data_IF_856448625847
#
_entry.id   IF_856448625847
#
_cell.length_a   1.000
_cell.length_b   1.000
_cell.length_c   1.000
_cell.angle_alpha   90.00
_cell.angle_beta   90.00
_cell.angle_gamma   90.00
#
_symmetry.space_group_name_H-M   'P 1'
#
loop_
_entity.id
_entity.type
_entity.pdbx_description
1 polymer ?
#
# COMPACT_ATOMS: atom_id res chain seq x y z
N UNK A 1 8.53 10.29 -11.02
CA UNK A 1 9.54 10.35 -11.87
C UNK A 1 11.10 10.71 -11.39
N UNK A 2 12.14 10.42 -11.18
CA UNK A 2 13.46 10.77 -10.84
C UNK A 2 13.99 11.77 -11.95
N UNK A 3 14.34 12.86 -11.51
CA UNK A 3 14.79 13.77 -12.34
C UNK A 3 16.30 14.46 -11.75
N UNK A 4 17.10 14.87 -11.76
CA UNK A 4 18.16 15.61 -11.72
C UNK A 4 18.41 16.57 -11.20
N UNK A 5 17.13 17.64 -11.06
CA UNK A 5 17.01 18.46 -10.30
C UNK A 5 16.77 18.57 -8.61
N UNK A 6 16.27 17.01 -8.29
CA UNK A 6 15.76 16.57 -7.14
C UNK A 6 16.92 15.80 -6.40
N UNK A 7 17.61 16.14 -5.91
CA UNK A 7 18.99 15.25 -5.22
C UNK A 7 18.04 15.11 -3.60
N UNK A 8 18.37 13.47 -3.83
CA UNK A 8 17.82 13.08 -2.23
C UNK A 8 19.22 13.29 -1.20
N UNK A 9 18.64 13.56 0.05
CA UNK A 9 19.31 14.06 1.25
C UNK A 9 19.28 13.16 2.24
N UNK A 10 19.99 13.57 3.46
CA UNK A 10 20.15 12.84 4.46
C UNK A 10 18.57 13.50 5.42
N UNK A 11 17.89 12.58 5.95
CA UNK A 11 16.27 13.29 6.75
C UNK A 11 15.01 12.95 5.70
N UNK A 12 15.65 12.64 4.56
CA UNK A 12 14.29 12.67 3.22
C UNK A 12 13.62 10.66 4.05
N UNK A 13 12.34 10.58 3.47
CA UNK A 13 11.95 9.59 3.22
C UNK A 13 12.09 9.33 1.65
N UNK A 14 11.83 8.33 0.89
CA UNK A 14 11.99 7.91 0.11
C UNK A 14 10.64 6.95 -0.49
N UNK A 15 9.53 6.69 -1.16
CA UNK A 15 8.76 5.69 -1.68
C UNK A 15 9.13 5.83 -3.40
N UNK A 16 9.95 4.00 -3.43
CA UNK A 16 10.25 3.43 -4.62
C UNK A 16 9.25 2.47 -4.73
N UNK A 17 8.43 3.13 -6.09
CA UNK A 17 7.38 2.10 -6.27
C UNK A 17 7.94 1.64 -7.93
N UNK A 18 7.34 0.37 -7.66
CA UNK A 18 8.58 -0.80 -9.30
C UNK A 18 7.48 -1.86 -9.55
N UNK A 19 7.09 -1.89 -10.47
CA UNK A 19 6.36 -2.66 -11.20
C UNK A 19 7.52 -3.43 -12.33
N UNK A 20 7.21 -4.71 -12.39
CA UNK A 20 7.85 -6.08 -12.96
C UNK A 20 7.02 -6.79 -14.05
N UNK A 21 7.47 -6.95 -15.04
CA UNK A 21 6.91 -8.23 -16.03
C UNK A 21 7.52 -9.20 -16.24
N UNK A 22 7.19 -10.63 -15.65
CA UNK A 22 7.99 -11.45 -16.01
C UNK A 22 6.92 -12.71 -16.33
N UNK A 23 7.53 -13.31 -17.46
CA UNK A 23 6.40 -14.20 -18.22
C UNK A 23 4.91 -14.20 -18.91
N UNK A 24 5.37 -12.61 -19.26
CA UNK A 24 3.71 -11.95 -19.59
C UNK A 24 2.86 -11.80 -18.65
N UNK A 25 3.19 -11.98 -16.61
CA UNK A 25 2.49 -11.72 -15.89
C UNK A 25 3.00 -10.07 -15.23
N UNK A 26 2.35 -9.21 -14.47
CA UNK A 26 2.75 -8.21 -14.27
C UNK A 26 2.90 -8.62 -12.82
N UNK A 27 3.80 -8.34 -11.41
CA UNK A 27 3.92 -7.64 -10.35
C UNK A 27 4.31 -6.46 -10.10
N UNK A 28 3.73 -6.36 -8.64
CA UNK A 28 3.94 -4.97 -8.19
C UNK A 28 4.19 -4.63 -7.01
N UNK A 29 5.14 -3.26 -6.46
CA UNK A 29 5.79 -3.48 -5.04
C UNK A 29 6.15 -1.81 -4.52
N UNK A 30 5.83 -1.83 -3.31
CA UNK A 30 6.30 -0.16 -3.23
C UNK A 30 6.64 0.21 -2.01
N UNK A 31 7.62 0.63 -1.11
CA UNK A 31 8.53 0.73 -0.53
C UNK A 31 9.18 2.17 -0.28
N UNK A 32 8.54 2.74 1.32
CA UNK A 32 8.82 3.71 1.39
C UNK A 32 9.80 3.56 2.40
N UNK A 33 11.62 4.10 2.31
CA UNK A 33 12.67 4.24 2.73
C UNK A 33 13.13 5.17 3.32
N UNK A 34 13.98 5.53 4.39
CA UNK A 34 14.32 6.35 5.00
C UNK A 34 15.51 6.86 5.00
N UNK A 35 16.55 7.99 4.78
CA UNK A 35 17.59 8.15 3.94
C UNK A 35 18.39 8.68 5.06
N UNK A 36 19.39 7.85 5.52
CA UNK A 36 20.48 8.42 6.79
C UNK A 36 19.13 8.54 8.08
N UNK A 37 19.49 9.04 9.18
CA UNK A 37 18.69 9.54 10.11
C UNK A 37 17.56 10.77 9.67
N UNK A 38 16.22 9.99 10.15
CA UNK A 38 14.80 10.46 10.31
C UNK A 38 14.63 10.99 11.26
N UNK A 39 13.42 11.94 11.17
CA UNK A 39 12.31 12.11 12.61
C UNK A 39 11.68 11.20 12.73
N UNK A 40 11.49 10.87 14.35
CA UNK A 40 10.56 9.36 14.76
C UNK A 40 9.63 9.89 14.05
N UNK A 41 8.45 10.82 13.49
CA UNK A 41 7.11 10.78 12.90
C UNK A 41 7.36 10.18 11.71
N UNK A 42 8.77 10.47 11.03
CA UNK A 42 9.23 10.20 9.67
C UNK A 42 9.06 8.38 10.02
N UNK A 43 10.00 7.75 10.83
CA UNK A 43 10.07 6.56 11.36
C UNK A 43 8.52 5.72 11.44
N UNK A 44 8.14 6.84 12.45
CA UNK A 44 6.73 6.00 12.65
C UNK A 44 5.96 5.68 12.00
N UNK A 45 5.30 6.82 10.87
CA UNK A 45 4.84 6.63 9.87
C UNK A 45 5.31 5.75 8.56
N UNK A 46 6.50 5.22 8.58
CA UNK A 46 6.89 3.99 7.89
C UNK A 46 6.56 3.03 8.17
N UNK A 47 7.02 2.70 9.42
CA UNK A 47 6.43 1.28 10.20
C UNK A 47 5.08 1.09 10.57
N UNK A 48 3.98 2.16 10.62
CA UNK A 48 2.52 2.42 10.32
C UNK A 48 1.68 1.78 9.46
N UNK A 49 2.65 2.49 7.93
CA UNK A 49 2.23 2.36 7.00
C UNK A 49 2.42 0.58 6.47
N UNK A 50 3.67 0.31 6.98
CA UNK A 50 3.65 -0.78 6.72
C UNK A 50 3.10 -2.32 7.30
N UNK A 51 3.02 -1.77 8.95
CA UNK A 51 1.94 -2.44 9.69
C UNK A 51 0.59 -2.86 9.09
N UNK A 52 -0.06 -1.61 8.73
CA UNK A 52 -1.27 -1.30 8.28
C UNK A 52 -1.61 -2.40 6.80
N UNK A 53 -0.84 -2.44 6.18
CA UNK A 53 -1.08 -3.76 5.19
C UNK A 53 -0.84 -5.37 5.79
N UNK A 54 0.43 -5.24 7.16
CA UNK A 54 -0.02 -6.84 7.42
C UNK A 54 -1.26 -6.79 8.03
N UNK A 55 -2.05 -5.63 8.44
CA UNK A 55 -3.42 -5.83 9.51
C UNK A 55 -4.50 -6.25 8.25
N UNK A 56 -4.19 -5.56 7.31
CA UNK A 56 -5.01 -5.81 5.82
C UNK A 56 -4.98 -7.38 5.42
N UNK A 57 -3.56 -8.01 5.40
CA UNK A 57 -3.25 -9.42 5.25
C UNK A 57 -4.29 -10.36 6.00
N UNK A 58 -4.19 -10.39 7.26
CA UNK A 58 -5.48 -10.75 7.98
C UNK A 58 -6.45 -11.16 7.97
N UNK A 59 -6.84 -10.18 6.82
CA UNK A 59 -8.48 -10.26 6.01
C UNK A 59 -8.63 -10.84 4.76
N UNK A 60 -7.28 -10.96 4.31
CA UNK A 60 -7.23 -11.37 2.53
C UNK A 60 -7.14 -12.78 2.58
N UNK A 61 -8.36 -13.19 3.02
CA UNK A 61 -8.60 -15.17 2.72
C UNK A 61 -10.00 -15.54 2.34
N UNK A 62 -9.54 -16.58 1.57
CA UNK A 62 -10.53 -16.83 0.97
C UNK A 62 -11.98 -16.82 1.63
N UNK A 63 -13.12 -16.34 0.69
CA UNK A 63 -14.53 -16.11 1.46
C UNK A 63 -14.71 -15.11 2.60
N UNK A 64 -14.09 -14.02 2.65
CA UNK A 64 -13.78 -12.74 3.12
C UNK A 64 -14.27 -11.72 1.88
N UNK A 65 -14.48 -10.85 2.17
CA UNK A 65 -14.76 -9.72 0.90
C UNK A 65 -13.42 -8.89 0.86
N UNK A 66 -13.53 -7.81 -0.19
CA UNK A 66 -12.33 -7.30 -0.36
C UNK A 66 -12.11 -6.42 0.83
N UNK A 67 -13.48 -5.41 0.76
CA UNK A 67 -13.22 -4.06 1.47
C UNK A 67 -13.55 -4.66 3.41
N UNK A 68 -13.13 -6.09 3.05
CA UNK A 68 -12.49 -6.49 4.94
C UNK A 68 -10.98 -5.88 5.18
N UNK A 69 -10.24 -6.45 3.79
CA UNK A 69 -8.83 -5.84 3.65
C UNK A 69 -8.62 -4.25 3.80
N UNK A 70 -9.72 -3.85 3.20
CA UNK A 70 -9.95 -2.04 3.18
C UNK A 70 -10.26 -1.59 4.53
N UNK A 71 -11.13 -1.82 4.99
CA UNK A 71 -11.01 -1.60 6.28
C UNK A 71 -10.27 -1.96 7.51
N UNK A 72 -9.48 -2.71 7.43
CA UNK A 72 -8.50 -3.49 8.59
C UNK A 72 -7.51 -2.45 8.34
N UNK A 73 -6.42 -2.05 6.94
CA UNK A 73 -5.97 -1.04 6.98
C UNK A 73 -6.26 0.19 7.31
N UNK A 74 -7.34 0.72 7.29
CA UNK A 74 -7.73 2.16 7.32
C UNK A 74 -8.23 2.16 8.93
N UNK A 75 -8.65 1.14 9.67
CA UNK A 75 -8.93 1.26 10.84
C UNK A 75 -7.54 1.18 11.64
N UNK A 76 -6.18 0.51 11.56
CA UNK A 76 -5.38 0.91 11.72
C UNK A 76 -4.74 2.00 11.75
N UNK A 77 -4.82 2.69 10.52
CA UNK A 77 -3.83 4.04 9.86
C UNK A 77 -4.65 5.04 11.02
N UNK A 78 -6.15 5.05 11.01
CA UNK A 78 -6.69 6.18 12.02
C UNK A 78 -6.72 5.50 13.16
N UNK A 79 -6.09 4.65 14.19
CA UNK A 79 -6.13 4.56 15.63
C UNK A 79 -4.73 5.88 15.99
N UNK A 80 -3.67 6.08 14.90
CA UNK A 80 -2.94 6.92 14.94
C UNK A 80 -2.92 8.42 14.99
N UNK A 81 -4.56 8.63 14.12
CA UNK A 81 -5.19 9.93 13.27
C UNK A 81 -4.14 10.44 12.38
N UNK A 82 -3.67 9.22 11.14
CA UNK A 82 -2.90 9.33 10.27
C UNK A 82 -4.19 9.45 9.16
N UNK A 83 -4.24 10.45 8.22
CA UNK A 83 -4.81 10.41 7.03
C UNK A 83 -4.50 8.97 6.13
N UNK A 84 -5.35 8.35 5.48
CA UNK A 84 -5.69 7.55 4.63
C UNK A 84 -6.15 7.86 3.24
N UNK A 85 -4.94 7.71 2.23
CA UNK A 85 -5.81 8.34 0.77
C UNK A 85 -6.64 7.90 0.24
N UNK A 86 -7.59 8.61 -0.20
CA UNK A 86 -8.61 7.73 -0.89
C UNK A 86 -9.01 8.22 -2.36
N UNK A 87 -8.28 9.03 -2.74
CA UNK A 87 -7.99 9.12 -4.28
C UNK A 87 -7.14 8.50 -5.49
N UNK A 88 -6.80 7.22 -4.34
CA UNK A 88 -5.47 6.29 -4.77
C UNK A 88 -6.01 5.12 -4.16
N UNK A 89 -6.06 3.86 -5.39
CA UNK A 89 -6.12 2.53 -4.65
C UNK A 89 -5.58 1.76 -4.74
N UNK A 90 -5.63 0.31 -4.35
CA UNK A 90 -4.83 -0.70 -4.95
C UNK A 90 -5.85 -1.16 -5.99
N UNK A 91 -5.16 -2.17 -6.64
CA UNK A 91 -5.64 -3.05 -8.13
C UNK A 91 -5.62 -4.48 -8.34
N UNK A 92 -6.41 -4.85 -8.93
CA UNK A 92 -5.87 -6.73 -9.18
C UNK A 92 -5.10 -6.23 -10.15
N UNK A 93 -4.11 -7.22 -10.52
CA UNK A 93 -2.98 -7.68 -11.03
C UNK A 93 -2.75 -9.00 -11.59
N UNK A 94 -2.10 -9.18 -12.66
CA UNK A 94 -2.32 -10.16 -13.54
C UNK A 94 -1.25 -10.17 -14.75
N UNK A 95 -2.12 -10.29 -16.26
CA UNK A 95 -1.69 -10.05 -17.43
C UNK A 95 -1.61 -8.56 -17.71
N UNK A 96 -2.18 -7.70 -16.58
CA UNK A 96 -1.91 -6.48 -17.04
C UNK A 96 -1.64 -6.00 -15.92
N UNK A 97 -1.02 -4.64 -15.84
CA UNK A 97 -0.32 -4.16 -14.15
C UNK A 97 -1.93 -3.70 -13.46
N UNK A 98 -2.37 -2.79 -14.27
CA UNK A 98 -4.04 -2.17 -13.73
C UNK A 98 -5.00 -3.16 -13.85
N UNK A 99 -5.65 -4.22 -13.37
CA UNK A 99 -7.09 -4.99 -13.71
C UNK A 99 -8.12 -4.65 -12.12
N UNK A 100 -9.61 -4.86 -12.68
CA UNK A 100 -10.06 -4.90 -11.63
C UNK A 100 -9.86 -6.42 -10.79
N UNK A 101 -10.11 -5.88 -9.61
CA UNK A 101 -11.07 -5.04 -8.98
C UNK A 101 -10.26 -3.46 -7.92
N UNK A 102 -10.71 -2.19 -7.74
CA UNK A 102 -9.92 -1.10 -7.33
C UNK A 102 -10.66 -1.60 -6.02
N UNK A 103 -9.07 -1.38 -4.85
CA UNK A 103 -9.15 -1.52 -3.32
C UNK A 103 -8.98 -0.67 -3.09
N UNK A 104 -9.93 0.39 -2.28
CA UNK A 104 -9.37 1.56 -1.52
C UNK A 104 -8.67 0.94 -0.19
N UNK A 105 -7.63 1.77 0.34
CA UNK A 105 -7.16 1.72 1.34
C UNK A 105 -7.71 1.78 3.26
N UNK A 106 -9.08 2.33 2.84
CA UNK A 106 -10.21 2.86 3.93
C UNK A 106 -11.03 1.66 4.15
N UNK A 107 -12.01 2.01 5.25
CA UNK A 107 -13.17 1.88 5.47
C UNK A 107 -14.41 2.38 4.86
N UNK A 108 -14.71 1.57 3.84
CA UNK A 108 -16.30 1.66 2.57
C UNK A 108 -16.94 1.33 4.06
N UNK A 109 -18.28 2.05 3.31
CA UNK A 109 -19.77 2.21 3.50
C UNK A 109 -20.45 0.52 4.13
N UNK A 110 -20.88 0.52 5.63
CA UNK A 110 -21.48 -0.79 6.07
C UNK A 110 -21.78 -1.87 5.31
N UNK A 111 -22.84 -1.11 4.38
CA UNK A 111 -23.35 -1.57 3.07
C UNK A 111 -23.01 -2.14 2.01
N UNK A 112 -21.48 -1.84 1.72
CA UNK A 112 -20.65 -2.15 0.80
C UNK A 112 -19.62 -3.00 1.18
N UNK A 113 -19.35 -4.46 0.91
CA UNK A 113 -18.31 -4.97 1.14
C UNK A 113 -17.69 -5.21 -0.36
N UNK A 114 -17.72 -5.26 -0.85
CA UNK A 114 -16.95 -5.10 -2.03
C UNK A 114 -17.04 -7.24 -2.70
N UNK A 115 -16.17 -7.17 -4.02
CA UNK A 115 -16.29 -8.89 -4.12
C UNK A 115 -15.99 -9.92 -2.98
N UNK A 116 -16.51 -11.22 -3.08
CA UNK A 116 -15.71 -11.97 -2.58
C UNK A 116 -14.78 -12.67 -2.64
N UNK A 117 -13.78 -12.77 -2.07
CA UNK A 117 -12.28 -12.98 -2.47
C UNK A 117 -12.31 -14.75 -2.78
N UNK A 118 -12.07 -15.34 -3.69
CA UNK A 118 -11.75 -16.58 -4.00
C UNK A 118 -9.88 -17.19 -4.31
N UNK A 119 -9.65 -18.29 -3.73
CA UNK A 119 -8.47 -18.67 -4.25
C UNK A 119 -8.31 -18.13 -5.79
N UNK A 120 -7.14 -17.93 -6.00
CA UNK A 120 -6.21 -17.69 -7.26
C UNK A 120 -6.33 -16.25 -8.05
N UNK A 121 -7.37 -14.87 -6.72
CA UNK A 121 -7.11 -13.91 -7.27
C UNK A 121 -5.40 -13.41 -6.48
N UNK A 122 -4.72 -12.57 -7.37
CA UNK A 122 -3.80 -11.80 -7.06
C UNK A 122 -4.47 -10.56 -7.39
N UNK A 123 -3.97 -9.58 -6.19
CA UNK A 123 -4.19 -8.47 -5.92
C UNK A 123 -2.79 -7.30 -5.37
N UNK A 124 -2.65 -6.15 -6.27
CA UNK A 124 -1.60 -5.07 -4.95
C UNK A 124 -2.81 -4.04 -4.06
N UNK A 125 -2.40 -4.50 -3.02
CA UNK A 125 -2.62 -3.92 -1.93
C UNK A 125 -1.51 -3.17 -1.40
N UNK A 126 -1.84 -1.85 -1.44
CA UNK A 126 -0.97 -0.57 -1.49
C UNK A 126 -1.68 0.77 -0.01
N UNK A 127 -1.29 0.66 0.84
CA UNK A 127 -1.28 1.55 1.28
C UNK A 127 -0.74 2.86 1.60
N UNK A 128 -1.35 4.11 1.10
CA UNK A 128 -0.97 5.25 1.01
C UNK A 128 -1.42 6.02 2.23
N UNK A 129 -0.61 6.18 3.39
CA UNK A 129 -0.91 6.85 4.81
C UNK A 129 0.11 8.02 4.77
N UNK A 130 -0.95 9.45 4.84
CA UNK A 130 -0.47 10.37 5.66
C UNK A 130 -0.26 10.84 7.18
N UNK A 131 0.83 11.46 7.29
CA UNK A 131 0.73 12.19 8.78
C UNK A 131 0.11 12.78 9.11
N UNK A 132 -0.84 14.12 8.00
CA UNK A 132 -1.99 15.21 8.61
C UNK A 132 -2.89 14.21 8.12
N UNK A 133 -3.50 14.99 6.73
CA UNK A 133 -4.84 14.97 6.00
C UNK A 133 -4.99 13.78 5.00
N UNK A 134 -6.60 13.21 4.62
CA UNK A 134 -6.45 12.22 4.07
C UNK A 134 -6.02 12.86 1.99
N UNK A 135 -6.45 13.96 2.28
CA UNK A 135 -6.71 14.70 1.16
C UNK A 135 -5.12 14.96 0.26
N UNK A 136 -5.26 15.06 -1.06
CA UNK A 136 -4.19 14.92 -1.70
C UNK A 136 -4.35 16.17 -3.07
N UNK A 137 -3.21 16.68 -3.71
CA UNK A 137 -3.59 17.90 -4.47
C UNK A 137 -2.95 16.86 -6.12
N UNK A 138 -3.34 17.23 -7.09
CA UNK A 138 -2.42 16.82 -8.48
C UNK A 138 -1.54 17.96 -9.03
N UNK A 139 -0.74 17.96 -9.66
CA UNK A 139 0.42 19.36 -9.72
C UNK A 139 -0.32 19.17 -11.06
N UNK A 140 0.19 20.40 -11.72
CA UNK A 140 0.34 20.64 -13.57
C UNK A 140 0.46 20.20 -14.12
N UNK A 141 1.61 19.13 -14.08
CA UNK A 141 2.12 17.58 -14.25
C UNK A 141 1.20 16.70 -14.47
N UNK A 142 -0.03 16.37 -14.16
CA UNK A 142 -0.82 14.99 -14.19
C UNK A 142 0.13 14.03 -14.53
N UNK A 143 0.78 14.40 -12.99
CA UNK A 143 1.39 13.03 -12.56
C UNK A 143 1.45 13.27 -11.24
N UNK A 144 1.91 14.31 -10.66
CA UNK A 144 2.77 14.50 -9.84
C UNK A 144 1.27 14.58 -8.58
N UNK A 145 1.64 13.83 -7.08
CA UNK A 145 0.48 13.60 -6.32
C UNK A 145 1.54 14.07 -5.08
N UNK A 146 0.72 15.57 -4.12
CA UNK A 146 1.03 15.96 -3.27
C UNK A 146 0.09 15.49 -1.67
N UNK A 147 0.51 15.75 -1.08
CA UNK A 147 -0.44 15.80 0.50
C UNK A 147 -0.86 17.16 0.67
N UNK A 148 -2.08 17.71 0.79
CA UNK A 148 -3.18 19.05 0.70
C UNK A 148 -1.81 19.95 1.78
N UNK A 149 -2.24 19.42 2.82
CA UNK A 149 -1.22 19.66 3.91
C UNK A 149 0.24 19.75 4.38
N UNK A 150 0.69 19.14 3.05
CA UNK A 150 2.59 19.17 3.02
C UNK A 150 3.01 18.35 4.03
N UNK A 151 2.35 17.50 4.78
CA UNK A 151 2.45 16.55 5.91
C UNK A 151 3.68 15.15 5.39
N UNK A 152 4.06 14.86 5.64
CA UNK A 152 4.68 13.22 5.14
C UNK A 152 3.92 12.47 5.05
N UNK A 153 4.10 11.60 3.44
CA UNK A 153 3.11 10.44 3.05
C UNK A 153 4.00 9.11 2.95
N UNK A 154 3.58 8.00 3.72
CA UNK A 154 4.41 7.01 3.09
C UNK A 154 3.54 5.80 2.36
N UNK A 155 4.11 5.43 1.58
CA UNK A 155 3.40 3.98 0.31
C UNK A 155 4.25 2.60 1.37
N UNK A 156 3.45 1.56 1.27
CA UNK A 156 3.84 0.69 1.15
C UNK A 156 2.93 -0.67 0.69
N UNK A 157 3.21 -1.47 -0.38
CA UNK A 157 2.66 -2.01 -1.55
C UNK A 157 3.11 -3.80 -1.31
N UNK A 158 2.31 -4.65 -2.02
CA UNK A 158 2.78 -6.00 -2.02
C UNK A 158 1.24 -6.36 -3.43
N UNK A 159 1.97 -7.08 -3.93
CA UNK A 159 1.48 -8.25 -5.17
C UNK A 159 1.35 -9.57 -3.85
N UNK A 160 -0.24 -10.10 -3.80
CA UNK A 160 -0.52 -10.74 -2.99
C UNK A 160 -1.57 -11.60 -3.73
N UNK A 161 -1.50 -13.52 -3.56
CA UNK A 161 -1.96 -14.33 -4.20
C UNK A 161 -3.66 -14.98 -2.60
N UNK A 162 -4.56 -14.63 -2.89
CA UNK A 162 -5.54 -15.34 -2.49
C UNK A 162 -5.58 -16.92 -2.29
N UNK A 163 -5.63 -17.58 -1.15
CA UNK A 163 -5.25 -18.67 -1.29
C UNK A 163 -6.21 -19.71 -0.50
N UNK A 164 -6.55 -20.88 -0.50
CA UNK A 164 -7.56 -21.63 0.74
C UNK A 164 -7.34 -21.32 2.20
N UNK A 165 -6.10 -20.87 2.31
CA UNK A 165 -5.40 -21.04 3.79
C UNK A 165 -5.39 -19.22 3.72
N UNK A 166 -3.71 -18.82 4.50
CA UNK A 166 -3.31 -17.40 4.41
C UNK A 166 -2.72 -17.07 3.30
N UNK A 167 -3.13 -16.20 2.80
CA UNK A 167 -2.29 -15.50 1.81
C UNK A 167 -1.37 -15.21 1.58
N UNK A 168 -0.92 -15.04 0.40
CA UNK A 168 0.72 -15.15 -0.04
C UNK A 168 0.70 -14.24 -0.50
N UNK A 169 2.22 -13.16 0.07
CA UNK A 169 2.58 -12.08 -0.45
C UNK A 169 3.75 -12.34 -1.42
N UNK A 170 3.89 -12.09 -2.66
CA UNK A 170 4.16 -12.84 -4.16
C UNK A 170 5.37 -11.70 -4.20
N UNK A 171 5.87 -10.32 -3.56
CA UNK A 171 6.52 -9.42 -4.37
C UNK A 171 7.64 -9.51 -2.90
N UNK A 172 7.88 -10.46 -2.18
CA UNK A 172 9.12 -10.31 -0.88
C UNK A 172 10.20 -10.68 -1.03
N UNK A 173 11.15 -9.75 -0.94
CA UNK A 173 12.46 -10.19 -0.74
C UNK A 173 12.63 -11.53 -0.04
N UNK A 174 13.99 -12.12 0.16
CA UNK A 174 14.05 -13.83 1.13
C UNK A 174 14.44 -13.10 2.35
N UNK A 175 14.88 -11.72 2.60
CA UNK A 175 14.81 -10.73 3.67
C UNK A 175 13.84 -10.86 4.10
N UNK A 176 12.78 -10.08 4.01
CA UNK A 176 11.41 -9.60 4.01
C UNK A 176 10.29 -10.86 4.51
N UNK A 177 10.68 -11.82 3.46
CA UNK A 177 9.63 -13.20 4.57
C UNK A 177 10.42 -13.42 5.80
N UNK A 178 11.86 -13.70 5.91
CA UNK A 178 12.23 -13.89 6.93
C UNK A 178 11.89 -13.06 8.29
N UNK A 179 11.80 -11.93 8.48
CA UNK A 179 11.01 -11.12 8.80
C UNK A 179 10.03 -10.83 9.24
N UNK A 180 8.68 -11.56 8.55
CA UNK A 180 7.74 -11.84 8.55
C UNK A 180 7.16 -13.18 9.31
N UNK A 181 8.26 -14.09 9.36
CA UNK A 181 7.88 -15.48 9.90
C UNK A 181 7.67 -15.29 11.61
N UNK A 182 7.58 -13.89 11.89
CA UNK A 182 7.08 -14.10 13.64
C UNK A 182 6.17 -13.13 13.40
N UNK A 183 5.03 -12.84 12.55
CA UNK A 183 3.63 -12.46 12.66
C UNK A 183 2.58 -13.82 12.07
#
# INVERSE_FOLDING_TARGET
IPTDERIIKEGDIVSLDAGVIYEGYHSDAARTVAVGEVSEEAKLLIERTRQSFIEGMKKAVAGNHLYDISAAIGDYANQFGYGVVEDLCGHGVGSHLHEEPEIPNFRQSRFRRGIKLKPGMTLAVEPMINVGTKDVLWMDDEWTVVTEDKSLSAHYENTILITDGKPEILSLTEEEKLSLIHI
#
